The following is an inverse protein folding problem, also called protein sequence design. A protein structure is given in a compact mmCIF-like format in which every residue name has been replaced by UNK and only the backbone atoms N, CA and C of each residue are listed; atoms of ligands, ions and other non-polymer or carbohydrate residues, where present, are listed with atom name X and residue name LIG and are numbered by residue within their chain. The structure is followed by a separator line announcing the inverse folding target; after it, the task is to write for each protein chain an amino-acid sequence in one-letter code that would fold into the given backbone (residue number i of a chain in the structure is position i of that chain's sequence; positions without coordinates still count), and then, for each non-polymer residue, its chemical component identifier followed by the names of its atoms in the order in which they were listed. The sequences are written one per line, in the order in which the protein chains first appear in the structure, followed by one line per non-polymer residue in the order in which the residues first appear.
data_IF_314781973538
#
_entry.id   IF_314781973538
#
_cell.length_a   1.000
_cell.length_b   1.000
_cell.length_c   1.000
_cell.angle_alpha   90.00
_cell.angle_beta   90.00
_cell.angle_gamma   90.00
#
_symmetry.space_group_name_H-M   'P 1'
#
loop_
_entity.id
_entity.type
_entity.pdbx_description
1 polymer ?
#
# COMPACT_ATOMS: atom_id res chain seq x y z
N UNK A 1 6.44 20.06 -3.47
CA UNK A 1 6.02 18.71 -3.78
C UNK A 1 6.57 17.84 -4.24
N UNK A 2 7.21 16.58 -3.64
CA UNK A 2 8.25 15.48 -4.22
C UNK A 2 6.81 14.66 -4.67
N UNK A 3 6.87 14.13 -6.16
CA UNK A 3 6.13 13.44 -6.52
C UNK A 3 6.61 11.45 -5.65
N UNK A 4 5.98 10.97 -5.28
CA UNK A 4 6.21 9.92 -4.91
C UNK A 4 5.86 8.41 -5.87
N UNK A 5 6.64 8.45 -7.11
CA UNK A 5 6.39 7.91 -7.98
C UNK A 5 7.38 6.55 -8.29
N UNK A 6 6.89 5.09 -8.68
CA UNK A 6 7.65 4.07 -9.34
C UNK A 6 8.58 4.70 -9.98
N UNK A 7 9.95 4.86 -10.05
CA UNK A 7 10.71 4.37 -10.86
C UNK A 7 11.24 2.97 -11.20
N UNK A 8 11.22 2.23 -12.60
CA UNK A 8 11.33 1.22 -12.84
C UNK A 8 13.18 0.88 -13.33
N UNK A 9 13.28 0.03 -13.62
CA UNK A 9 12.97 -1.72 -13.12
C UNK A 9 13.03 -1.40 -12.00
N UNK A 10 13.93 -0.96 -10.70
CA UNK A 10 14.08 -1.13 -9.62
C UNK A 10 13.20 -1.36 -8.92
N UNK A 11 11.61 -0.40 -9.10
CA UNK A 11 10.51 -0.17 -8.27
C UNK A 11 11.33 0.54 -7.05
N UNK A 12 12.04 1.73 -7.09
CA UNK A 12 12.28 2.99 -6.03
C UNK A 12 11.55 3.77 -6.05
N UNK A 13 11.26 4.85 -4.81
CA UNK A 13 10.50 5.65 -5.39
C UNK A 13 11.80 6.90 -5.62
N UNK A 14 11.04 7.67 -6.76
CA UNK A 14 11.30 8.94 -7.35
C UNK A 14 11.46 10.10 -5.75
N UNK A 15 11.05 10.00 -5.05
CA UNK A 15 11.02 10.98 -4.28
C UNK A 15 11.65 10.95 -2.87
N UNK A 16 12.22 9.60 -2.48
CA UNK A 16 13.23 8.75 -1.28
C UNK A 16 14.64 8.19 -1.74
N UNK A 17 14.65 7.37 -3.35
CA UNK A 17 15.07 6.20 -3.62
C UNK A 17 14.52 5.24 -3.00
N UNK A 18 13.92 5.38 -2.03
CA UNK A 18 13.51 3.98 -1.06
C UNK A 18 12.77 2.98 -2.24
N UNK A 19 12.39 1.48 -1.89
CA UNK A 19 11.47 0.63 -2.35
C UNK A 19 9.98 1.31 -2.07
N UNK A 20 9.37 1.46 -4.01
CA UNK A 20 8.30 1.93 -4.18
C UNK A 20 6.66 0.60 -3.51
N UNK A 21 5.60 1.12 -3.12
CA UNK A 21 5.47 1.78 -2.33
C UNK A 21 6.24 2.41 -1.47
N UNK A 22 6.39 4.23 -0.74
CA UNK A 22 7.43 3.78 -0.05
C UNK A 22 6.14 4.11 1.11
N UNK A 23 6.91 4.61 2.64
CA UNK A 23 5.98 5.10 3.68
C UNK A 23 4.85 6.25 3.05
N UNK A 24 5.61 7.21 2.70
CA UNK A 24 4.78 8.36 2.42
C UNK A 24 4.20 8.28 1.00
N UNK A 25 4.48 7.17 -0.09
CA UNK A 25 3.14 6.97 -1.14
C UNK A 25 2.28 6.07 -0.40
N UNK A 26 2.05 4.87 0.64
CA UNK A 26 1.54 4.53 1.56
C UNK A 26 0.36 5.66 1.99
N UNK A 27 0.29 5.91 2.42
CA UNK A 27 0.00 7.39 3.43
C UNK A 27 -0.44 8.08 2.72
N UNK A 28 -0.20 8.34 1.18
CA UNK A 28 -0.83 9.25 0.57
C UNK A 28 -2.09 7.97 0.03
N UNK A 29 -2.28 7.41 -0.90
CA UNK A 29 -2.72 5.80 -1.21
C UNK A 29 -3.73 5.74 -0.42
N UNK A 30 -3.52 5.41 1.02
CA UNK A 30 -4.92 5.04 1.94
C UNK A 30 -5.75 6.44 2.13
N UNK A 31 -5.17 7.79 2.19
CA UNK A 31 -5.88 8.56 2.01
C UNK A 31 -6.83 9.19 0.94
N UNK A 32 -6.40 8.75 -0.52
CA UNK A 32 -6.88 8.83 -1.72
C UNK A 32 -8.17 7.67 -2.02
N UNK A 33 -7.53 6.66 -1.25
CA UNK A 33 -8.98 5.42 -1.19
C UNK A 33 -9.47 5.51 0.15
N UNK A 34 -9.41 6.18 0.92
CA UNK A 34 -10.71 6.23 2.01
C UNK A 34 -11.14 5.69 2.21
N UNK A 35 -12.21 4.50 2.89
CA UNK A 35 -13.07 3.86 2.82
C UNK A 35 -13.19 3.01 0.96
N UNK A 36 -12.60 2.64 0.61
CA UNK A 36 -12.54 2.06 -0.86
C UNK A 36 -11.26 1.26 -1.15
N UNK A 37 -11.21 0.39 -0.23
CA UNK A 37 -10.37 -0.62 0.22
C UNK A 37 -9.93 -1.44 -1.10
N UNK A 38 -11.21 -2.25 -1.80
CA UNK A 38 -10.70 -2.70 -2.66
C UNK A 38 -10.58 -2.32 -3.95
N UNK A 39 -10.77 -0.85 -4.45
CA UNK A 39 -10.38 0.09 -5.18
C UNK A 39 -8.44 0.23 -5.13
N UNK A 40 -8.09 0.31 -3.66
CA UNK A 40 -6.82 0.40 -3.69
C UNK A 40 -6.49 -1.12 -3.72
N UNK A 41 -6.80 -1.92 -3.40
CA UNK A 41 -6.04 -3.67 -3.79
C UNK A 41 -5.93 -3.81 -5.29
N UNK A 42 -7.04 -2.83 -6.45
CA UNK A 42 -7.14 -3.61 -7.47
C UNK A 42 -6.23 -1.63 -8.23
N UNK A 43 -5.62 -1.03 -7.89
CA UNK A 43 -4.73 0.05 -7.93
C UNK A 43 -3.59 -0.29 -8.18
N UNK A 44 -3.26 -1.13 -7.02
CA UNK A 44 -1.88 -1.42 -6.76
C UNK A 44 -1.34 -2.94 -7.41
N UNK A 45 -2.51 -3.90 -7.72
CA UNK A 45 -2.23 -5.11 -8.69
C UNK A 45 -1.53 -4.76 -9.90
N UNK A 46 -1.98 -3.50 -10.52
CA UNK A 46 -1.34 -3.60 -12.13
C UNK A 46 0.40 -3.25 -11.72
N UNK A 47 0.50 -2.70 -10.73
CA UNK A 47 2.36 -2.42 -10.28
C UNK A 47 2.73 -3.67 -9.60
N UNK A 48 1.75 -4.53 -8.90
CA UNK A 48 2.59 -5.89 -8.75
C UNK A 48 2.70 -6.63 -9.62
N UNK A 49 1.93 -6.89 -10.33
CA UNK A 49 2.05 -7.40 -12.28
C UNK A 49 3.73 -6.82 -12.65
N UNK A 50 3.84 -5.75 -12.94
CA UNK A 50 4.43 -5.40 -13.49
C UNK A 50 5.83 -5.48 -12.97
N UNK A 51 5.86 -5.11 -11.88
CA UNK A 51 7.02 -5.76 -11.17
C UNK A 51 7.37 -6.87 -10.89
N UNK A 52 6.38 -7.80 -10.93
CA UNK A 52 7.34 -9.67 -10.77
C UNK A 52 7.94 -9.64 -12.35
N UNK A 53 7.52 -8.94 -13.06
CA UNK A 53 8.36 -9.13 -14.89
C UNK A 53 9.64 -8.57 -14.58
N UNK A 54 9.57 -6.83 -14.01
CA UNK A 54 10.62 -6.54 -13.86
C UNK A 54 11.90 -6.80 -12.75
N UNK A 55 11.66 -7.14 -11.93
CA UNK A 55 12.06 -7.99 -10.85
C UNK A 55 12.11 -9.69 -10.64
N UNK A 56 12.47 -10.45 -11.84
CA UNK A 56 12.39 -11.84 -11.41
C UNK A 56 13.18 -12.70 -10.66
N UNK A 57 14.03 -11.78 -9.42
CA UNK A 57 15.30 -12.23 -8.73
C UNK A 57 14.35 -12.04 -7.57
N UNK A 58 13.19 -11.34 -7.24
CA UNK A 58 12.49 -11.30 -6.37
C UNK A 58 11.67 -12.17 -6.10
N UNK A 59 10.68 -12.73 -4.99
CA UNK A 59 9.76 -13.75 -4.91
C UNK A 59 8.95 -13.14 -5.35
N UNK A 60 7.45 -13.73 -5.41
CA UNK A 60 6.12 -12.94 -5.54
C UNK A 60 5.91 -12.81 -4.11
N UNK A 61 6.13 -13.97 -3.15
CA UNK A 61 5.82 -13.16 -2.00
C UNK A 61 5.88 -12.35 -0.86
N UNK A 62 7.46 -11.74 -1.49
CA UNK A 62 7.83 -11.17 -1.14
C UNK A 62 7.54 -9.13 -1.55
N UNK A 63 7.16 -9.37 -3.08
CA UNK A 63 6.16 -8.55 -3.49
C UNK A 63 5.25 -8.56 -3.30
N UNK A 64 4.51 -9.68 -2.72
CA UNK A 64 2.59 -9.41 -2.52
C UNK A 64 2.45 -8.77 -1.11
N UNK A 65 3.84 -9.07 -0.16
CA UNK A 65 4.22 -8.64 1.24
C UNK A 65 4.24 -7.34 0.93
N UNK A 66 4.91 -6.40 0.49
CA UNK A 66 5.56 -5.24 -0.30
C UNK A 66 4.12 -4.85 -0.50
N UNK A 67 4.12 -4.98 -1.48
CA UNK A 67 2.36 -4.21 -2.18
C UNK A 67 0.63 -4.26 -1.09
N UNK A 68 0.62 -5.54 -0.51
CA UNK A 68 -0.56 -5.73 -0.14
C UNK A 68 -0.58 -6.49 1.18
N UNK A 69 0.28 -6.22 2.28
CA UNK A 69 -0.12 -6.12 3.79
C UNK A 69 -0.21 -4.65 4.50
N UNK A 70 0.43 -3.68 3.85
CA UNK A 70 -0.33 -2.62 4.37
C UNK A 70 -1.46 -1.99 4.61
N UNK A 71 -2.51 -2.27 3.15
CA UNK A 71 -3.44 -1.69 3.30
C UNK A 71 -4.57 -2.90 4.36
N UNK A 72 -3.94 -3.92 4.81
CA UNK A 72 -5.02 -4.89 5.57
C UNK A 72 -5.01 -3.83 6.97
N UNK A 73 -3.77 -3.36 7.37
CA UNK A 73 -3.78 -2.88 8.76
C UNK A 73 -5.14 -2.13 9.07
N UNK A 74 -5.78 -2.35 10.13
CA UNK A 74 -6.73 -1.75 10.15
C UNK A 74 -6.12 -0.53 10.70
N UNK A 75 -6.74 0.55 9.96
CA UNK A 75 -7.12 1.91 10.38
C UNK A 75 -7.99 1.88 11.52
N UNK A 76 -7.49 1.51 12.36
CA UNK A 76 -8.15 1.64 14.21
C UNK A 76 -8.67 2.97 14.30
N UNK A 77 -10.04 2.82 14.04
CA UNK A 77 -11.42 4.27 13.97
C UNK A 77 -12.36 3.88 14.43
N UNK A 78 -12.74 2.55 15.07
CA UNK A 78 -13.94 2.10 15.20
C UNK A 78 -14.06 0.92 16.44
N UNK A 79 -12.99 0.58 16.91
CA UNK A 79 -13.47 0.33 18.37
C UNK A 79 -14.61 0.75 19.30
N UNK A 80 -16.13 0.90 18.64
CA UNK A 80 -17.44 1.12 18.93
C UNK A 80 -16.73 1.32 20.58
N UNK A 81 -17.47 2.13 21.18
CA UNK A 81 -17.66 2.68 22.54
C UNK A 81 -19.11 1.96 22.56
N UNK A 82 -18.87 0.20 23.09
CA UNK A 82 -20.21 0.07 23.26
C UNK A 82 -19.69 0.23 25.09
N UNK A 83 -20.67 1.58 25.84
CA UNK A 83 -21.19 1.85 26.35
C UNK A 83 -21.92 0.82 27.22
N UNK A 84 -21.44 -0.10 28.17
CA UNK A 84 -22.42 -0.70 28.87
C UNK A 84 -23.35 -0.56 28.87
N UNK A 85 -24.75 -1.00 29.15
CA UNK A 85 -26.14 -0.84 29.37
C UNK A 85 -25.76 -0.55 31.16
N UNK A 86 -26.20 0.59 31.84
CA UNK A 86 -26.86 0.02 33.62
C UNK A 86 -27.93 -0.90 33.80
N UNK A 87 -27.96 -1.58 34.19
CA UNK A 87 -29.58 -2.69 34.84
C UNK A 87 -29.04 -4.09 34.50
#
# INVERSE_FOLDING_TARGET
MSMHVPVRPAWTCAGRGQAWPCLTRKRQLLAEFAGARVSLMLYLSRFFVEACVNMPATTSGTLYRRFFTWPYEPTDGRRGNVSAPPG
#
